data_IF_604008195348
#
_entry.id   IF_604008195348
#
_cell.length_a   1.000
_cell.length_b   1.000
_cell.length_c   1.000
_cell.angle_alpha   90.00
_cell.angle_beta   90.00
_cell.angle_gamma   90.00
#
_symmetry.space_group_name_H-M   'P 1'
#
loop_
_entity.id
_entity.type
_entity.pdbx_description
1 polymer ?
#
# COMPACT_ATOMS: atom_id res chain seq x y z
N UNK A 1 -10.92 -18.05 1.86
CA UNK A 1 -11.30 -16.89 0.68
C UNK A 1 -9.31 -16.87 0.12
N UNK A 2 -8.60 -16.63 0.79
CA UNK A 2 -7.36 -16.12 0.74
C UNK A 2 -6.47 -17.08 0.43
N UNK A 3 -6.70 -18.38 0.95
CA UNK A 3 -5.87 -19.69 1.07
C UNK A 3 -5.14 -19.83 -0.32
N UNK A 4 -5.98 -19.93 -1.33
CA UNK A 4 -5.26 -20.13 -2.33
C UNK A 4 -4.49 -19.36 -3.16
N UNK A 5 -4.80 -18.09 -2.80
CA UNK A 5 -3.83 -17.22 -3.18
C UNK A 5 -2.55 -16.69 -2.24
N UNK A 6 -2.24 -16.98 -0.89
CA UNK A 6 -1.42 -17.28 -0.13
C UNK A 6 -0.89 -18.45 -0.80
N UNK A 7 -1.38 -19.87 -0.62
CA UNK A 7 -0.33 -20.91 -0.92
C UNK A 7 0.22 -20.96 -1.93
N UNK A 8 -0.28 -20.55 -3.50
CA UNK A 8 0.46 -19.81 -4.56
C UNK A 8 1.68 -19.20 -4.87
N UNK A 9 1.56 -18.35 -3.77
CA UNK A 9 2.60 -17.13 -3.57
C UNK A 9 3.72 -17.99 -2.65
N UNK A 10 3.19 -18.98 -1.55
CA UNK A 10 4.13 -19.21 -0.54
C UNK A 10 4.69 -20.89 -1.78
N UNK A 11 4.49 -21.05 -2.25
CA UNK A 11 4.95 -21.98 -2.92
C UNK A 11 5.96 -21.22 -4.00
N UNK A 12 5.72 -20.08 -4.47
CA UNK A 12 6.84 -19.69 -5.13
C UNK A 12 7.97 -18.39 -4.70
N UNK A 13 7.69 -18.56 -3.61
CA UNK A 13 8.89 -17.48 -2.48
C UNK A 13 9.69 -18.20 -1.60
N UNK A 14 11.15 -18.18 -1.68
CA UNK A 14 11.42 -18.97 0.06
C UNK A 14 12.00 -18.22 0.85
N UNK A 15 11.17 -16.85 0.95
CA UNK A 15 11.24 -16.04 2.16
C UNK A 15 10.00 -15.61 2.88
N UNK A 16 10.11 -15.20 3.74
CA UNK A 16 8.71 -14.65 4.90
C UNK A 16 8.77 -13.32 4.69
N UNK A 17 7.81 -12.32 4.28
CA UNK A 17 8.30 -11.40 4.26
C UNK A 17 8.37 -10.52 5.71
N UNK A 18 8.68 -9.54 5.96
CA UNK A 18 8.71 -8.85 7.40
C UNK A 18 7.97 -7.13 7.23
N UNK A 19 8.14 -6.15 5.87
CA UNK A 19 8.04 -5.11 5.50
C UNK A 19 7.02 -5.21 4.18
N UNK A 20 6.20 -5.01 3.74
CA UNK A 20 5.21 -4.51 2.65
C UNK A 20 5.14 -3.17 2.37
N UNK A 21 5.72 -3.00 1.02
CA UNK A 21 5.96 -1.40 0.21
C UNK A 21 4.95 -1.12 -0.39
N UNK A 22 4.30 -0.48 -0.49
CA UNK A 22 3.21 -0.20 -1.81
C UNK A 22 3.31 0.85 -2.07
N UNK A 23 4.23 1.41 -3.84
CA UNK A 23 4.68 1.92 -4.66
C UNK A 23 3.31 2.84 -5.21
N UNK A 24 3.40 4.21 -4.78
CA UNK A 24 2.21 5.05 -5.58
C UNK A 24 2.76 5.51 -7.17
N UNK A 25 1.77 6.27 -7.78
CA UNK A 25 2.18 6.16 -9.43
C UNK A 25 3.40 6.95 -9.22
N UNK A 26 4.35 6.45 -10.14
CA UNK A 26 5.30 7.27 -10.57
C UNK A 26 6.91 6.95 -9.79
N UNK A 27 6.44 6.21 -8.94
CA UNK A 27 7.70 5.28 -8.11
C UNK A 27 7.48 3.70 -8.35
N UNK A 28 7.23 3.16 -9.42
CA UNK A 28 6.99 2.22 -9.71
C UNK A 28 8.44 1.21 -10.11
N UNK A 29 9.38 2.22 -10.27
CA UNK A 29 10.73 2.04 -10.84
C UNK A 29 11.87 2.73 -9.64
N UNK A 30 11.33 3.50 -8.54
CA UNK A 30 12.27 4.20 -7.41
C UNK A 30 12.72 2.91 -6.34
N UNK A 31 12.27 1.96 -6.40
CA UNK A 31 13.01 0.89 -5.52
C UNK A 31 13.51 -0.57 -6.05
N UNK A 32 14.61 -0.48 -5.42
CA UNK A 32 15.44 -1.18 -6.11
C UNK A 32 15.45 -2.69 -5.08
N UNK A 33 15.15 -3.81 -5.17
CA UNK A 33 14.89 -5.72 -4.43
C UNK A 33 16.25 -6.44 -5.15
N UNK A 34 17.02 -6.65 -3.82
CA UNK A 34 18.04 -7.67 -3.99
C UNK A 34 17.24 -9.04 -4.05
N UNK A 35 17.78 -9.56 -5.07
CA UNK A 35 17.30 -11.39 -5.51
C UNK A 35 15.63 -11.32 -5.96
N UNK A 36 15.28 -10.59 -6.46
CA UNK A 36 13.98 -10.04 -6.75
C UNK A 36 13.39 -11.64 -7.48
N UNK A 37 11.79 -12.36 -6.69
CA UNK A 37 10.86 -13.00 -7.37
C UNK A 37 9.84 -12.28 -7.67
N UNK A 38 9.57 -12.41 -9.01
CA UNK A 38 8.09 -11.46 -9.53
C UNK A 38 6.78 -12.46 -9.42
N UNK A 39 5.67 -12.05 -8.62
CA UNK A 39 4.58 -12.73 -8.88
C UNK A 39 3.51 -11.57 -9.52
N UNK A 40 3.26 -12.25 -10.28
CA UNK A 40 1.96 -11.29 -11.10
C UNK A 40 0.80 -11.40 -10.46
N UNK A 41 0.36 -10.37 -10.45
CA UNK A 41 -1.71 -10.53 -10.32
C UNK A 41 -2.36 -11.45 -11.07
N UNK A 42 -2.25 -11.35 -12.36
CA UNK A 42 -2.99 -11.98 -13.05
C UNK A 42 -2.73 -13.80 -12.87
N UNK A 43 -2.05 -14.04 -11.83
CA UNK A 43 -1.55 -15.71 -11.74
C UNK A 43 -2.22 -16.08 -10.89
N UNK A 44 -2.55 -15.21 -10.08
CA UNK A 44 -2.54 -15.23 -8.14
C UNK A 44 -4.19 -15.45 -8.59
N UNK A 45 -4.42 -16.58 -8.09
CA UNK A 45 -5.95 -17.29 -7.91
C UNK A 45 -6.92 -16.31 -7.21
N UNK A 46 -8.15 -15.62 -7.61
CA UNK A 46 -9.13 -14.89 -7.38
C UNK A 46 -8.31 -13.16 -7.39
N UNK A 47 -7.24 -12.77 -7.74
CA UNK A 47 -6.92 -11.86 -7.53
C UNK A 47 -6.98 -10.24 -8.61
N UNK A 48 -7.24 -9.16 -7.91
CA UNK A 48 -8.15 -7.89 -8.75
C UNK A 48 -6.82 -7.73 -9.81
N UNK A 49 -7.04 -7.53 -10.60
CA UNK A 49 -5.69 -6.49 -11.73
C UNK A 49 -5.75 -5.45 -12.65
N UNK A 50 -5.28 -4.82 -12.13
CA UNK A 50 -5.40 -3.33 -12.56
C UNK A 50 -5.60 -2.83 -14.00
N UNK A 51 -6.35 -2.29 -14.27
CA UNK A 51 -6.86 -1.54 -16.05
C UNK A 51 -6.45 -0.57 -16.18
N UNK A 52 -5.39 0.04 -15.37
CA UNK A 52 -4.86 1.33 -15.34
C UNK A 52 -3.16 1.06 -16.39
N UNK A 53 -3.41 1.61 -17.53
CA UNK A 53 -2.21 1.75 -18.12
C UNK A 53 -0.85 2.14 -17.18
N UNK A 54 0.88 1.52 -17.31
CA UNK A 54 1.44 1.57 -17.01
C UNK A 54 1.95 0.73 -15.20
N UNK A 55 0.87 0.59 -15.11
CA UNK A 55 0.69 -0.31 -13.71
C UNK A 55 1.48 -2.12 -13.93
N UNK A 56 2.82 -2.38 -13.51
CA UNK A 56 3.50 -3.39 -13.75
C UNK A 56 2.32 -4.88 -12.99
N UNK A 57 0.99 -4.35 -12.25
CA UNK A 57 0.82 -5.38 -11.69
C UNK A 57 1.32 -6.77 -11.00
N UNK A 58 2.06 -6.56 -10.15
CA UNK A 58 2.60 -7.94 -9.77
C UNK A 58 3.30 -6.98 -8.33
N UNK A 59 3.61 -8.20 -7.55
CA UNK A 59 4.73 -7.94 -6.21
C UNK A 59 5.79 -8.26 -6.94
N UNK A 60 6.63 -7.77 -5.91
CA UNK A 60 8.19 -8.12 -5.58
C UNK A 60 8.87 -8.65 -3.97
N UNK A 61 8.85 -10.11 -3.97
CA UNK A 61 9.36 -10.21 -3.36
C UNK A 61 11.01 -10.21 -3.22
N UNK A 62 11.71 -10.20 -2.03
CA UNK A 62 13.12 -10.24 -2.11
C UNK A 62 13.70 -9.13 -0.95
N UNK A 63 14.47 -8.98 -1.00
CA UNK A 63 15.31 -8.24 0.14
C UNK A 63 15.70 -6.50 0.16
N UNK A 64 16.25 -5.80 1.17
CA UNK A 64 16.47 -4.46 0.77
C UNK A 64 17.03 -4.32 2.19
N UNK A 65 18.72 -3.93 2.06
CA UNK A 65 19.29 -3.86 3.20
C UNK A 65 19.25 -5.07 4.63
N UNK A 66 19.80 -6.22 4.06
CA UNK A 66 19.23 -7.58 4.37
C UNK A 66 18.15 -7.79 4.96
N UNK A 67 16.99 -6.84 4.77
CA UNK A 67 15.77 -7.13 5.47
C UNK A 67 14.78 -7.79 4.23
N UNK A 68 13.44 -9.04 4.73
CA UNK A 68 12.85 -9.49 3.76
C UNK A 68 11.81 -8.64 3.58
N UNK A 69 11.92 -8.25 2.67
CA UNK A 69 10.28 -7.46 2.14
C UNK A 69 9.20 -7.74 1.11
N UNK A 70 8.47 -7.40 0.77
CA UNK A 70 7.42 -7.35 -0.47
C UNK A 70 6.98 -5.92 -1.23
N UNK A 71 7.23 -6.33 -2.18
CA UNK A 71 7.10 -4.37 -3.03
C UNK A 71 5.54 -4.59 -3.66
N UNK A 72 4.68 -4.03 -3.56
CA UNK A 72 3.22 -4.12 -4.35
C UNK A 72 3.54 -2.57 -5.24
N UNK A 73 3.95 -3.20 -6.95
CA UNK A 73 4.13 -2.45 -7.75
C UNK A 73 3.10 -2.20 -9.02
N UNK A 74 1.81 -1.66 -8.79
CA UNK A 74 0.62 -1.39 -9.00
C UNK A 74 -0.60 -1.76 -8.34
N UNK A 75 -1.63 -1.07 -8.20
CA UNK A 75 -2.12 -1.21 -7.25
C UNK A 75 -3.63 -0.92 -8.17
N UNK A 76 -4.93 -1.88 -7.72
CA UNK A 76 -5.99 -1.53 -8.41
C UNK A 76 -6.42 -0.37 -7.44
N UNK A 77 -7.70 0.24 -8.22
CA UNK A 77 -8.10 1.90 -7.10
C UNK A 77 -9.88 1.51 -7.39
N UNK A 78 -10.68 2.36 -6.59
CA UNK A 78 -12.09 2.50 -6.53
C UNK A 78 -12.64 3.25 -7.77
N UNK A 79 -11.83 3.51 -8.44
CA UNK A 79 -12.52 4.92 -9.40
C UNK A 79 -12.24 3.67 -10.77
N UNK A 80 -12.20 2.02 -10.76
CA UNK A 80 -12.00 1.47 -11.91
C UNK A 80 -12.83 0.36 -11.98
N UNK A 81 -14.25 0.69 -10.80
CA UNK A 81 -15.32 -0.26 -10.75
C UNK A 81 -14.84 -1.21 -9.39
N UNK A 82 -13.59 -0.82 -8.93
CA UNK A 82 -13.70 -2.52 -8.00
C UNK A 82 -14.64 -2.43 -6.14
N UNK A 83 -14.76 -3.16 -6.22
CA UNK A 83 -15.00 -3.22 -4.76
C UNK A 83 -14.00 -2.52 -3.65
N UNK A 84 -14.66 -1.98 -2.43
CA UNK A 84 -13.58 -2.09 -1.43
C UNK A 84 -12.91 -3.13 -0.93
N UNK A 85 -13.95 -4.22 -0.83
CA UNK A 85 -13.29 -5.64 -0.61
C UNK A 85 -11.90 -5.93 -1.43
N UNK A 86 -12.09 -5.96 -2.97
CA UNK A 86 -10.92 -6.08 -4.20
C UNK A 86 -10.12 -4.92 -3.45
N UNK A 87 -10.20 -3.72 -3.48
CA UNK A 87 -9.18 -2.82 -3.16
C UNK A 87 -8.30 -2.88 -2.33
N UNK A 88 -8.31 -3.91 -0.69
CA UNK A 88 -7.73 -3.70 -0.04
C UNK A 88 -7.60 -5.34 -0.02
N UNK A 89 -7.77 -6.04 -0.58
CA UNK A 89 -7.36 -7.46 -0.71
C UNK A 89 -5.43 -7.73 -0.97
N UNK A 90 -4.86 -6.92 -1.83
CA UNK A 90 -4.12 -7.37 -2.04
C UNK A 90 -3.19 -6.68 -0.20
N UNK A 91 -3.49 -5.54 0.04
CA UNK A 91 -2.86 -5.25 1.60
C UNK A 91 -3.21 -6.47 2.38
N UNK A 92 -4.28 -7.18 2.58
CA UNK A 92 -4.85 -8.34 3.52
C UNK A 92 -3.91 -9.01 2.84
N UNK A 93 -3.64 -10.25 1.86
CA UNK A 93 -2.90 -11.19 1.56
C UNK A 93 -1.26 -10.52 1.93
N UNK A 94 -0.94 -9.32 1.52
CA UNK A 94 0.66 -9.23 2.56
C UNK A 94 0.52 -9.40 4.14
N UNK A 95 -0.52 -9.26 4.58
CA UNK A 95 -0.71 -9.31 6.14
C UNK A 95 -0.69 -10.61 6.47
N UNK A 96 -1.45 -11.63 5.53
CA UNK A 96 -1.27 -12.95 5.48
C UNK A 96 -0.32 -13.86 5.45
N UNK A 97 0.56 -13.28 4.51
CA UNK A 97 2.30 -13.96 4.65
C UNK A 97 3.02 -13.08 5.26
N UNK A 98 2.96 -12.18 6.14
CA UNK A 98 3.49 -12.37 7.55
C UNK A 98 4.33 -10.99 7.46
N UNK A 99 3.82 -10.16 6.91
CA UNK A 99 4.37 -8.45 6.77
C UNK A 99 3.88 -8.08 8.42
N UNK A 100 4.73 -7.82 8.74
CA UNK A 100 4.58 -6.63 10.71
C UNK A 100 4.51 -4.81 9.98
N UNK A 101 5.32 -4.38 8.98
CA UNK A 101 4.82 -3.37 8.91
C UNK A 101 4.53 -3.00 7.58
N UNK A 102 4.17 -1.85 7.13
CA UNK A 102 3.53 -1.62 5.77
C UNK A 102 4.01 0.10 5.47
N UNK A 103 4.38 0.14 4.50
CA UNK A 103 5.00 1.81 4.19
C UNK A 103 3.81 2.19 3.06
N UNK A 104 3.08 2.69 3.13
CA UNK A 104 2.49 3.53 1.91
C UNK A 104 3.05 4.70 1.58
N UNK A 105 2.77 4.26 0.18
CA UNK A 105 3.50 5.54 -0.96
C UNK A 105 2.19 6.32 -1.69
N UNK A 106 2.12 7.70 -1.75
CA UNK A 106 1.33 7.87 -3.01
C UNK A 106 1.49 8.93 -3.47
N UNK A 107 1.51 9.74 -4.68
CA UNK A 107 1.56 10.97 -4.94
C UNK A 107 0.22 11.62 -4.82
N UNK A 108 0.35 13.26 -4.65
CA UNK A 108 -0.71 13.59 -3.83
C UNK A 108 -0.70 15.27 -4.71
N UNK A 109 -1.71 15.97 -4.82
CA UNK A 109 -1.32 17.70 -4.60
C UNK A 109 -1.13 18.25 -3.60
N UNK A 110 -0.56 19.29 -3.02
CA UNK A 110 -0.11 19.81 -2.23
C UNK A 110 -1.06 21.28 -2.27
N UNK A 111 -1.83 21.46 -1.41
CA UNK A 111 -2.37 22.43 -0.90
C UNK A 111 -1.81 23.72 -0.08
N UNK A 112 -0.85 22.98 0.59
CA UNK A 112 -0.32 24.54 1.27
C UNK A 112 0.35 24.87 0.49
N UNK A 113 0.48 26.59 0.39
CA UNK A 113 1.56 27.47 -0.31
C UNK A 113 3.10 26.91 0.00
N UNK A 114 3.97 26.56 0.75
CA UNK A 114 4.97 25.68 1.71
C UNK A 114 5.39 24.63 0.58
N UNK A 115 4.65 23.84 -0.20
CA UNK A 115 5.12 23.00 -0.67
C UNK A 115 5.30 22.66 -2.18
N UNK A 116 6.60 22.85 -3.04
CA UNK A 116 6.75 22.52 -4.05
C UNK A 116 6.74 21.07 -4.92
N UNK A 117 6.45 21.25 -5.88
CA UNK A 117 6.57 19.73 -6.66
C UNK A 117 8.23 18.73 -6.42
N UNK A 118 8.09 17.75 -6.16
CA UNK A 118 9.00 17.14 -5.39
C UNK A 118 9.64 16.38 -3.74
N UNK A 119 8.36 17.59 -3.06
CA UNK A 119 8.61 17.49 -1.21
C UNK A 119 8.11 16.17 -1.31
N UNK A 120 8.43 15.70 0.06
CA UNK A 120 7.53 14.28 0.27
C UNK A 120 7.24 14.76 2.04
N UNK A 121 6.11 14.36 1.45
CA UNK A 121 4.71 14.78 3.21
C UNK A 121 4.78 13.10 3.82
N UNK A 122 5.18 13.32 5.24
CA UNK A 122 4.51 11.86 5.98
C UNK A 122 3.43 12.71 6.25
N UNK A 123 2.68 11.36 6.17
CA UNK A 123 0.90 11.34 6.22
C UNK A 123 1.21 10.73 7.94
N UNK A 124 0.58 11.85 8.61
CA UNK A 124 0.23 11.59 10.56
C UNK A 124 -1.40 11.09 10.40
N UNK A 125 -2.39 11.75 9.42
CA UNK A 125 -3.39 11.48 9.64
C UNK A 125 -4.37 11.61 8.45
N UNK A 126 -6.25 11.10 8.09
CA UNK A 126 -6.31 11.33 7.20
C UNK A 126 -8.12 11.57 7.35
N UNK A 127 -8.93 12.51 6.87
CA UNK A 127 -10.21 12.45 6.73
C UNK A 127 -10.57 11.75 5.46
N UNK A 128 -11.27 10.83 5.93
CA UNK A 128 -12.11 9.79 4.56
C UNK A 128 -13.73 10.26 4.84
N UNK A 129 -13.81 11.33 4.22
CA UNK A 129 -15.85 11.78 4.23
C UNK A 129 -16.34 10.83 3.30
N UNK A 130 -15.68 10.51 1.66
CA UNK A 130 -16.27 9.75 0.95
C UNK A 130 -16.60 8.40 0.37
N UNK A 131 -15.39 7.58 0.98
CA UNK A 131 -14.98 6.53 0.42
C UNK A 131 -15.54 5.58 1.41
N UNK A 132 -15.92 4.56 0.77
CA UNK A 132 -16.94 3.38 1.50
C UNK A 132 -15.53 2.44 2.06
N UNK A 133 -16.32 2.33 3.84
CA UNK A 133 -15.41 1.15 4.75
C UNK A 133 -15.28 0.22 3.68
N UNK A 134 -14.07 -0.70 3.92
CA UNK A 134 -13.84 -1.91 3.66
C UNK A 134 -14.19 -2.54 5.12
N UNK A 135 -14.78 -2.50 5.78
CA UNK A 135 -15.31 -3.06 7.19
C UNK A 135 -16.46 -3.34 7.12
N UNK A 136 -17.38 -2.41 6.04
CA UNK A 136 -18.86 -2.71 5.57
C UNK A 136 -18.91 -4.31 5.28
N UNK A 137 -20.23 -4.88 6.41
CA UNK A 137 -20.32 -6.32 6.18
C UNK A 137 -20.04 -6.94 6.98
N UNK A 138 -19.97 -8.70 7.16
CA UNK A 138 -19.13 -10.24 8.09
C UNK A 138 -17.91 -8.96 8.34
N UNK A 139 -17.63 -9.30 9.96
CA UNK A 139 -16.18 -8.88 10.76
C UNK A 139 -15.26 -10.55 10.07
N UNK A 140 -14.49 -10.36 9.69
CA UNK A 140 -13.24 -11.13 8.87
C UNK A 140 -12.20 -11.50 10.17
N UNK A 141 -12.40 -12.44 11.40
CA UNK A 141 -11.46 -12.11 12.36
C UNK A 141 -10.01 -12.63 12.59
N UNK A 142 -9.97 -12.91 11.46
CA UNK A 142 -8.70 -13.34 11.17
C UNK A 142 -7.29 -11.77 10.75
N UNK A 143 -7.98 -10.52 10.54
CA UNK A 143 -7.50 -9.61 10.68
C UNK A 143 -7.94 -8.65 11.54
N UNK A 144 -8.69 -8.68 12.47
CA UNK A 144 -8.84 -8.18 13.68
C UNK A 144 -10.14 -8.07 14.21
N UNK A 145 -10.94 -7.62 15.19
CA UNK A 145 -11.51 -6.94 15.98
C UNK A 145 -12.26 -5.92 15.14
N UNK A 146 -13.84 -6.18 15.54
CA UNK A 146 -15.12 -5.02 14.59
C UNK A 146 -14.77 -4.37 14.37
N UNK A 147 -14.29 -3.58 15.72
CA UNK A 147 -14.26 -2.43 15.92
C UNK A 147 -12.85 -1.66 16.43
N UNK A 148 -11.69 -1.28 14.92
CA UNK A 148 -10.51 -0.94 15.48
C UNK A 148 -10.49 0.56 16.15
N UNK A 149 -9.84 0.27 17.19
CA UNK A 149 -9.21 2.05 17.63
C UNK A 149 -8.58 2.84 16.15
N UNK A 150 -9.12 3.86 16.07
CA UNK A 150 -8.38 4.65 14.58
C UNK A 150 -7.92 5.81 15.46
N UNK A 151 -8.27 6.01 16.49
CA UNK A 151 -7.10 7.57 16.87
C UNK A 151 -5.96 7.58 16.59
N UNK A 152 -5.08 6.52 16.56
CA UNK A 152 -3.70 6.72 15.98
C UNK A 152 -3.85 5.49 14.77
N UNK A 153 -4.09 6.08 13.57
CA UNK A 153 -3.85 5.11 12.21
C UNK A 153 -2.58 5.36 11.72
N UNK A 154 -1.22 5.85 12.15
CA UNK A 154 -0.11 6.07 11.94
C UNK A 154 0.94 5.48 12.95
N UNK A 155 1.42 4.64 13.09
CA UNK A 155 2.61 4.38 13.85
C UNK A 155 3.69 5.42 14.33
N UNK A 156 3.03 6.58 15.88
CA UNK A 156 3.68 7.51 15.89
C UNK A 156 5.82 7.29 15.82
N UNK A 157 5.90 6.08 16.58
CA UNK A 157 7.77 5.95 16.60
C UNK A 157 8.01 6.00 15.31
N UNK A 158 7.38 5.40 14.12
CA UNK A 158 8.17 5.65 12.78
C UNK A 158 8.05 6.67 12.16
N UNK A 159 7.00 7.51 12.57
CA UNK A 159 7.15 8.64 12.17
C UNK A 159 7.96 9.33 12.44
N UNK A 160 8.52 9.86 13.57
CA UNK A 160 9.70 9.86 14.64
C UNK A 160 10.90 9.52 14.07
N UNK A 161 11.00 8.43 13.69
CA UNK A 161 12.19 7.74 12.68
C UNK A 161 11.86 8.42 11.32
N UNK A 162 11.09 8.53 10.37
CA UNK A 162 11.12 9.09 9.34
C UNK A 162 11.43 10.97 9.46
N UNK A 163 11.08 11.43 10.37
CA UNK A 163 11.53 12.76 10.32
C UNK A 163 12.95 13.11 10.99
N UNK A 164 13.50 12.58 11.66
CA UNK A 164 15.05 12.36 11.81
C UNK A 164 16.27 11.70 11.15
N UNK A 165 15.49 10.78 10.06
CA UNK A 165 16.23 10.61 8.45
C UNK A 165 15.86 11.39 7.54
N UNK A 166 15.16 12.54 7.65
CA UNK A 166 14.86 13.56 6.80
C UNK A 166 13.63 14.08 6.18
N UNK A 167 13.54 14.94 6.15
CA UNK A 167 13.28 16.20 5.45
C UNK A 167 11.55 16.03 5.16
N UNK A 168 11.11 15.54 5.49
CA UNK A 168 9.33 15.48 5.18
C UNK A 168 8.66 16.63 5.92
N UNK A 169 7.93 17.48 5.12
CA UNK A 169 7.47 18.45 5.13
C UNK A 169 5.90 17.52 6.25
N UNK A 170 5.60 18.03 7.37
CA UNK A 170 4.45 17.34 7.83
C UNK A 170 3.00 18.40 7.31
N UNK A 171 2.29 17.61 6.93
CA UNK A 171 0.93 17.85 6.54
C UNK A 171 -0.17 17.15 7.13
N UNK A 172 -1.60 17.98 7.82
CA UNK A 172 -2.14 17.39 8.53
C UNK A 172 -3.49 16.89 7.12
N UNK A 173 -3.66 16.94 5.71
CA UNK A 173 -4.69 16.45 5.11
C UNK A 173 -3.55 16.32 3.61
N UNK A 174 -4.18 14.92 2.91
CA UNK A 174 -3.75 14.37 1.39
C UNK A 174 -4.66 14.84 0.56
N UNK A 175 -4.96 15.83 -0.36
CA UNK A 175 -5.98 16.46 -1.26
C UNK A 175 -5.77 15.15 -2.16
N UNK A 176 -7.05 14.22 -2.72
CA UNK A 176 -7.37 13.28 -3.79
C UNK A 176 -6.40 13.35 -4.83
N UNK A 177 -6.10 12.41 -5.62
CA UNK A 177 -4.96 12.62 -6.81
C UNK A 177 -6.56 13.04 -8.17
N UNK A 178 -7.28 12.97 -7.40
CA UNK A 178 -8.86 13.97 -9.15
C UNK A 178 -8.34 15.11 -9.28
N UNK A 179 -8.05 16.05 -8.41
CA UNK A 179 -7.93 17.19 -8.33
C UNK A 179 -7.23 17.92 -9.24
N UNK A 180 -5.91 16.69 -10.10
CA UNK A 180 -4.84 16.92 -10.87
C UNK A 180 -5.46 17.16 -12.41
N UNK A 181 -6.91 16.72 -12.62
CA UNK A 181 -6.91 16.43 -14.06
C UNK A 181 -7.98 17.44 -14.63
N UNK A 182 -7.96 18.83 -14.28
CA UNK A 182 -8.99 19.63 -14.35
C UNK A 182 -8.17 21.01 -14.83
N UNK A 183 -6.35 21.03 -14.61
CA UNK A 183 -6.05 22.13 -14.74
C UNK A 183 -5.67 21.66 -16.41
#
# INVERSE_FOLDING_TARGET
MYDEAVRYITDKIKMKPEIGIVLGSGLGDAFTVDDPVYVYYKEIPGFPVSTVAGHKGRFIFGYSCGKPIVVMQGRVHYYEGYSMQDVVKPIRLMGLLGIRWLILTNAAGGISEELAPGDIMIISDQISSFVPSPLIGRNIDEFGVRFPDMSHIYDEEKIQIMHKYNCACLLYTSPSPRDRQKS
#
